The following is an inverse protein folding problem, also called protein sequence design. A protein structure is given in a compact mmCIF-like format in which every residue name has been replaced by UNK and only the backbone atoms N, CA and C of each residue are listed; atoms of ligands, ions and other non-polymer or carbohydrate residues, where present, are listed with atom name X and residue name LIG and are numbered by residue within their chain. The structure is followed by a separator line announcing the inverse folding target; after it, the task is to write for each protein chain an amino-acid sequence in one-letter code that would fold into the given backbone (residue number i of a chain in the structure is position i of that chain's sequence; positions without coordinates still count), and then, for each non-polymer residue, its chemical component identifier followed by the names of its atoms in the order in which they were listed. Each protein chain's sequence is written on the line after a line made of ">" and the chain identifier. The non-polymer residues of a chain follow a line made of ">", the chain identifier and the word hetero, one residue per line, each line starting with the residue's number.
data_IF_768278179584
#
_entry.id   IF_768278179584
#
_cell.length_a   1.000
_cell.length_b   1.000
_cell.length_c   1.000
_cell.angle_alpha   90.00
_cell.angle_beta   90.00
_cell.angle_gamma   90.00
#
_symmetry.space_group_name_H-M   'P 1'
#
loop_
_entity.id
_entity.type
_entity.pdbx_description
1 polymer ?
#
# COMPACT_ATOMS: atom_id res chain seq x y z
N UNK A 1 -16.59 24.39 1.67
CA UNK A 1 -15.65 23.47 1.46
C UNK A 1 -15.99 22.19 1.08
N UNK A 2 -16.56 21.28 1.55
CA UNK A 2 -17.29 19.82 1.21
C UNK A 2 -17.99 20.11 0.08
N UNK A 3 -19.23 21.05 -0.35
CA UNK A 3 -19.85 21.11 -1.34
C UNK A 3 -19.14 21.54 -2.36
N UNK A 4 -18.29 22.32 -2.50
CA UNK A 4 -17.15 22.89 -3.50
C UNK A 4 -16.65 21.28 -4.25
N UNK A 5 -16.32 20.06 -3.60
CA UNK A 5 -15.43 19.28 -3.99
C UNK A 5 -16.33 18.00 -4.47
N UNK A 6 -17.68 18.51 -3.79
CA UNK A 6 -18.26 17.68 -4.16
C UNK A 6 -18.89 17.66 -5.64
N UNK A 7 -18.68 19.44 -5.98
CA UNK A 7 -19.60 19.82 -7.34
C UNK A 7 -18.58 19.64 -8.12
N UNK A 8 -17.38 19.73 -7.94
CA UNK A 8 -16.07 19.73 -8.58
C UNK A 8 -15.63 17.66 -8.96
N UNK A 9 -16.08 17.18 -8.48
CA UNK A 9 -15.81 15.82 -8.77
C UNK A 9 -17.45 15.01 -9.48
N UNK A 10 -18.65 15.79 -8.76
CA UNK A 10 -19.32 15.53 -10.16
C UNK A 10 -19.32 16.05 -11.49
N UNK A 11 -18.76 17.45 -11.79
CA UNK A 11 -18.60 18.20 -13.24
C UNK A 11 -17.45 17.49 -13.85
N UNK A 12 -16.54 17.41 -13.12
CA UNK A 12 -15.42 16.28 -14.01
C UNK A 12 -14.92 15.19 -13.06
N UNK A 13 -15.62 14.02 -12.95
CA UNK A 13 -15.05 12.97 -12.71
C UNK A 13 -13.72 12.24 -12.54
N UNK A 14 -13.49 12.12 -14.19
CA UNK A 14 -11.71 12.12 -14.32
C UNK A 14 -10.58 12.72 -14.10
N UNK A 15 -11.00 13.96 -13.73
CA UNK A 15 -9.64 14.96 -13.37
C UNK A 15 -9.72 15.22 -12.02
N UNK A 16 -10.80 15.20 -11.21
CA UNK A 16 -11.20 15.18 -9.75
C UNK A 16 -10.24 13.71 -9.33
N UNK A 17 -10.60 12.50 -10.00
CA UNK A 17 -9.62 10.48 -8.99
C UNK A 17 -8.50 10.91 -9.78
N UNK A 18 -7.96 11.49 -10.85
CA UNK A 18 -6.29 11.76 -11.19
C UNK A 18 -5.79 12.95 -10.00
N UNK A 19 -6.22 13.80 -9.73
CA UNK A 19 -5.93 14.71 -8.55
C UNK A 19 -5.98 14.15 -7.54
N UNK A 20 -7.07 13.29 -6.82
CA UNK A 20 -7.01 12.65 -5.76
C UNK A 20 -5.91 11.51 -5.60
N UNK A 21 -5.99 10.97 -6.73
CA UNK A 21 -5.02 10.17 -6.50
C UNK A 21 -3.48 10.32 -6.48
N UNK A 22 -3.28 11.23 -6.83
CA UNK A 22 -1.93 11.86 -7.07
C UNK A 22 -1.55 12.27 -5.35
N UNK A 23 -2.59 13.20 -5.27
CA UNK A 23 -2.33 13.59 -3.73
C UNK A 23 -2.05 12.55 -2.34
N UNK A 24 -3.02 11.60 -2.92
CA UNK A 24 -3.14 10.50 -2.22
C UNK A 24 -1.52 9.46 -2.12
N UNK A 25 -1.57 9.29 -3.74
CA UNK A 25 0.11 8.51 -3.60
C UNK A 25 1.11 9.51 -3.40
N UNK A 26 1.18 10.86 -2.89
CA UNK A 26 2.10 11.65 -3.25
C UNK A 26 2.29 11.78 -0.96
N UNK A 27 1.20 11.66 -0.63
CA UNK A 27 0.96 11.68 1.00
C UNK A 27 1.37 9.93 1.56
N UNK A 28 1.39 9.12 0.85
CA UNK A 28 2.02 7.52 0.99
C UNK A 28 3.23 7.39 0.94
N UNK A 29 3.66 7.96 -0.28
CA UNK A 29 4.88 7.71 -0.11
C UNK A 29 5.59 8.68 0.79
N UNK A 30 5.38 9.95 0.91
CA UNK A 30 5.72 10.58 2.35
C UNK A 30 5.95 10.01 3.22
N UNK A 31 4.68 9.05 3.36
CA UNK A 31 4.43 8.63 5.05
C UNK A 31 5.44 7.73 4.73
N UNK A 32 6.09 6.42 3.42
CA UNK A 32 6.79 6.06 3.99
C UNK A 32 8.05 5.96 3.89
N UNK A 33 7.96 7.46 3.40
CA UNK A 33 9.75 7.60 3.30
C UNK A 33 10.26 7.99 5.02
N UNK A 34 9.06 8.78 5.38
CA UNK A 34 9.29 8.62 6.83
C UNK A 34 9.35 7.66 7.94
N UNK A 35 8.74 6.54 7.65
CA UNK A 35 8.46 5.46 8.48
C UNK A 35 8.97 3.81 8.39
N UNK A 36 9.53 3.87 6.82
CA UNK A 36 10.71 3.19 6.49
C UNK A 36 12.03 3.31 6.48
N UNK A 37 13.04 2.45 7.56
CA UNK A 37 14.10 2.26 8.07
C UNK A 37 14.71 1.81 6.69
N UNK A 38 15.30 2.06 5.85
CA UNK A 38 15.95 1.45 4.84
C UNK A 38 16.96 1.30 5.13
N UNK A 39 18.00 2.23 6.34
CA UNK A 39 19.77 1.73 6.20
C UNK A 39 19.54 0.22 7.35
N UNK A 40 18.36 0.30 8.66
CA UNK A 40 17.97 -0.85 9.32
C UNK A 40 18.17 -1.89 8.45
N UNK A 41 17.14 -2.17 7.39
CA UNK A 41 16.72 -3.12 6.50
C UNK A 41 18.42 -3.66 5.22
N UNK A 42 19.12 -2.64 5.15
CA UNK A 42 20.17 -3.14 4.16
C UNK A 42 21.57 -3.54 5.72
N UNK A 43 21.57 -3.11 6.75
CA UNK A 43 22.06 -3.70 7.65
C UNK A 43 21.85 -5.14 7.47
N UNK A 44 20.31 -5.41 8.01
CA UNK A 44 20.25 -6.99 8.42
C UNK A 44 20.45 -7.63 7.13
N UNK A 45 19.70 -7.24 5.98
CA UNK A 45 20.31 -8.50 4.77
C UNK A 45 21.42 -8.44 4.60
N UNK A 46 22.49 -7.73 5.21
CA UNK A 46 23.80 -7.96 5.20
C UNK A 46 24.23 -9.33 6.10
N UNK A 47 23.95 -8.88 7.63
CA UNK A 47 23.72 -10.13 8.26
C UNK A 47 23.58 -11.10 8.30
N UNK A 48 22.23 -11.13 7.37
CA UNK A 48 21.32 -12.35 6.80
C UNK A 48 22.20 -13.57 6.09
N UNK A 49 23.10 -12.52 4.84
CA UNK A 49 24.15 -13.17 4.44
C UNK A 49 25.13 -13.92 5.00
N UNK A 50 25.61 -13.58 6.38
CA UNK A 50 26.61 -13.31 6.46
C UNK A 50 26.55 -15.20 7.50
N UNK A 51 25.37 -14.58 7.88
CA UNK A 51 24.51 -15.98 8.61
C UNK A 51 24.09 -16.86 7.63
N UNK A 52 24.16 -16.97 6.60
CA UNK A 52 24.05 -17.67 5.31
C UNK A 52 25.16 -18.75 5.28
N UNK A 53 26.42 -17.51 5.18
CA UNK A 53 27.68 -18.18 5.40
C UNK A 53 27.90 -19.15 6.28
N UNK A 54 27.63 -18.71 7.47
CA UNK A 54 28.11 -19.83 8.88
C UNK A 54 27.39 -20.75 8.62
N UNK A 55 26.44 -21.01 8.24
CA UNK A 55 25.62 -22.35 8.20
C UNK A 55 26.05 -23.03 7.05
N UNK A 56 26.70 -22.56 6.06
CA UNK A 56 27.16 -23.64 5.13
C UNK A 56 28.68 -24.13 5.48
N UNK A 57 29.75 -23.15 6.59
CA UNK A 57 30.77 -23.41 6.57
C UNK A 57 30.29 -24.68 8.41
N UNK A 58 29.56 -24.37 8.95
CA UNK A 58 28.74 -25.24 10.37
C UNK A 58 28.24 -26.45 9.64
N UNK A 59 28.43 -26.99 9.07
CA UNK A 59 27.75 -28.23 8.60
C UNK A 59 27.55 -29.14 9.45
N UNK A 60 28.77 -29.60 10.09
CA UNK A 60 28.93 -31.05 10.37
C UNK A 60 29.19 -31.00 12.34
N UNK A 61 28.55 -29.85 12.69
CA UNK A 61 28.30 -29.14 14.33
C UNK A 61 26.76 -28.55 14.58
N UNK A 62 26.45 -29.63 14.90
CA UNK A 62 24.76 -29.56 15.14
C UNK A 62 24.55 -28.23 16.38
N UNK A 63 24.91 -28.21 17.04
CA UNK A 63 25.16 -27.27 18.25
C UNK A 63 25.23 -26.11 17.69
N UNK A 64 26.63 -25.58 16.97
CA UNK A 64 26.77 -24.45 16.37
C UNK A 64 25.59 -24.19 14.91
N UNK A 65 25.15 -25.19 14.36
CA UNK A 65 24.20 -25.01 13.57
C UNK A 65 23.13 -24.48 13.82
N UNK A 66 22.49 -24.88 15.46
CA UNK A 66 21.33 -24.51 15.73
C UNK A 66 20.93 -23.02 16.35
N UNK A 67 22.47 -22.45 17.31
CA UNK A 67 22.98 -21.22 17.46
C UNK A 67 22.29 -20.22 16.07
N UNK A 68 23.19 -20.85 15.22
CA UNK A 68 22.85 -20.01 13.73
C UNK A 68 21.74 -19.70 12.99
N UNK A 69 21.02 -20.81 13.19
CA UNK A 69 19.48 -20.85 13.04
C UNK A 69 18.48 -19.66 14.26
N UNK A 70 18.72 -20.11 14.97
CA UNK A 70 18.03 -19.18 16.52
C UNK A 70 18.61 -17.69 16.07
N UNK A 71 19.90 -17.08 15.41
CA UNK A 71 20.34 -15.86 15.37
C UNK A 71 19.23 -15.59 14.10
N UNK A 72 19.16 -16.59 13.05
CA UNK A 72 17.91 -16.23 11.56
C UNK A 72 17.25 -15.95 12.01
N UNK A 73 16.08 -16.68 12.87
CA UNK A 73 14.57 -16.55 13.38
C UNK A 73 14.80 -15.22 14.14
N UNK A 74 15.74 -14.57 14.82
CA UNK A 74 15.60 -13.35 15.31
C UNK A 74 15.79 -11.91 14.48
N UNK A 75 17.05 -12.46 13.33
CA UNK A 75 16.96 -11.52 12.44
C UNK A 75 15.94 -11.40 11.50
N UNK A 76 14.78 -12.41 11.28
CA UNK A 76 14.18 -12.86 10.28
C UNK A 76 12.64 -11.84 11.45
N UNK A 77 12.61 -12.09 12.35
CA UNK A 77 11.24 -11.51 13.07
C UNK A 77 11.86 -10.09 13.27
N UNK A 78 13.24 -9.74 13.35
CA UNK A 78 13.40 -8.12 13.55
C UNK A 78 13.32 -7.19 11.88
N UNK A 79 13.28 -8.05 10.66
CA UNK A 79 13.18 -7.67 9.42
C UNK A 79 11.39 -7.77 9.54
N UNK A 80 10.55 -8.41 10.01
CA UNK A 80 9.18 -8.23 9.83
C UNK A 80 9.28 -6.89 10.95
N UNK A 81 9.15 -6.72 12.07
CA UNK A 81 9.17 -5.67 13.07
C UNK A 81 8.66 -4.36 12.19
N UNK A 82 10.34 -4.12 11.36
CA UNK A 82 10.43 -3.77 10.30
C UNK A 82 10.01 -2.99 9.50
N UNK A 83 9.26 -4.16 8.54
CA UNK A 83 8.16 -4.16 7.56
C UNK A 83 6.54 -3.84 7.79
N UNK A 84 6.62 -4.27 9.23
CA UNK A 84 5.10 -4.14 9.83
C UNK A 84 4.51 -2.70 10.57
N UNK A 85 5.78 -1.76 10.96
CA UNK A 85 5.65 -0.67 11.42
C UNK A 85 5.06 0.41 10.72
N UNK A 86 5.90 0.59 9.12
CA UNK A 86 4.98 1.21 7.98
C UNK A 86 4.26 0.91 7.83
N UNK A 87 3.24 -0.10 7.57
CA UNK A 87 2.27 -1.45 7.17
C UNK A 87 0.90 -0.88 8.05
N UNK A 88 0.90 -1.07 9.20
CA UNK A 88 0.22 -0.94 10.82
C UNK A 88 0.29 1.19 10.38
N UNK A 89 1.24 1.91 10.37
CA UNK A 89 0.73 3.17 10.48
C UNK A 89 0.41 3.81 9.39
N UNK A 90 0.57 3.00 7.55
CA UNK A 90 -0.10 3.13 6.78
C UNK A 90 -1.68 2.68 6.74
N UNK A 91 -2.26 2.07 7.58
CA UNK A 91 -3.13 1.33 7.83
C UNK A 91 -4.16 2.10 8.26
N UNK A 92 -3.66 3.02 9.43
CA UNK A 92 -4.64 4.03 9.60
C UNK A 92 -5.59 5.37 8.83
N UNK A 93 -4.45 5.45 7.97
CA UNK A 93 -4.91 6.60 6.93
C UNK A 93 -5.90 6.07 6.05
N UNK A 94 -5.64 4.76 5.35
CA UNK A 94 -6.28 3.76 4.34
C UNK A 94 -8.01 4.58 5.18
N UNK A 95 -8.36 3.45 6.47
CA UNK A 95 -8.95 3.66 7.03
C UNK A 95 -10.28 4.54 7.42
N UNK A 96 -9.58 5.54 7.45
CA UNK A 96 -9.87 6.78 7.32
C UNK A 96 -10.39 7.77 6.01
N UNK A 97 -9.66 7.92 4.98
CA UNK A 97 -9.54 8.32 3.37
C UNK A 97 -10.28 7.80 2.37
N UNK A 98 -10.05 6.55 2.82
CA UNK A 98 -11.49 5.86 1.99
C UNK A 98 -12.89 5.58 2.29
N UNK A 99 -13.03 5.39 3.35
CA UNK A 99 -14.89 5.97 3.22
C UNK A 99 -14.96 7.41 3.28
N UNK A 100 -14.13 8.07 3.73
CA UNK A 100 -14.66 9.90 2.98
C UNK A 100 -14.96 10.07 1.54
N UNK A 101 -13.92 9.75 0.95
CA UNK A 101 -13.71 8.90 -0.57
C UNK A 101 -14.71 8.20 -0.88
N UNK A 102 -15.18 7.39 -0.50
CA UNK A 102 -16.42 6.40 -1.18
C UNK A 102 -17.23 7.42 -0.90
N UNK A 103 -17.66 8.33 0.26
CA UNK A 103 -18.95 9.17 0.74
C UNK A 103 -19.01 10.39 -0.21
N UNK A 104 -18.16 10.50 -0.30
CA UNK A 104 -17.82 11.88 -1.38
C UNK A 104 -18.37 11.54 -2.97
N UNK A 105 -17.71 10.39 -3.55
CA UNK A 105 -17.86 10.07 -4.64
C UNK A 105 -19.19 9.44 -5.02
N UNK A 106 -19.93 8.94 -4.28
CA UNK A 106 -21.24 8.04 -4.10
C UNK A 106 -22.38 9.89 -3.51
N UNK A 107 -22.26 10.88 -2.85
CA UNK A 107 -22.67 12.22 -2.98
C UNK A 107 -22.42 12.77 -4.34
N UNK A 108 -21.88 12.72 -5.16
CA UNK A 108 -21.82 13.76 -5.85
C UNK A 108 -22.37 12.76 -7.26
N UNK A 109 -23.01 11.87 -7.48
CA UNK A 109 -23.36 11.27 -8.10
C UNK A 109 -22.67 10.37 -9.06
N UNK A 110 -21.74 10.21 -8.70
CA UNK A 110 -19.72 9.77 -9.47
C UNK A 110 -20.11 8.12 -9.12
N UNK A 111 -20.88 7.07 -9.94
CA UNK A 111 -20.60 5.95 -9.70
C UNK A 111 -19.46 5.19 -10.51
N UNK A 112 -19.44 5.15 -11.88
CA UNK A 112 -18.75 4.90 -12.66
C UNK A 112 -17.63 5.63 -13.36
N UNK A 113 -16.23 6.04 -13.17
CA UNK A 113 -15.21 6.93 -13.58
C UNK A 113 -15.23 6.61 -15.40
N UNK A 114 -14.71 5.21 -15.58
CA UNK A 114 -14.65 4.72 -16.43
C UNK A 114 -15.06 2.98 -16.53
N UNK A 115 -15.42 2.62 -17.76
CA UNK A 115 -16.71 1.34 -17.87
C UNK A 115 -15.29 0.02 -17.58
N UNK A 116 -15.03 -0.21 -16.81
CA UNK A 116 -14.25 -1.20 -16.54
C UNK A 116 -14.41 -2.35 -16.55
N UNK A 117 -15.82 -2.87 -16.80
CA UNK A 117 -16.64 -4.26 -17.21
C UNK A 117 -16.21 -5.17 -15.93
N UNK A 118 -15.78 -5.05 -15.08
CA UNK A 118 -14.97 -5.74 -14.36
C UNK A 118 -16.10 -6.98 -13.90
N UNK A 119 -16.65 -7.92 -14.49
CA UNK A 119 -17.87 -8.41 -13.66
C UNK A 119 -17.01 -9.51 -12.27
N UNK A 120 -16.89 -9.28 -11.53
CA UNK A 120 -15.86 -10.35 -10.12
C UNK A 120 -17.38 -11.26 -9.99
N UNK A 121 -17.39 -12.45 -10.82
CA UNK A 121 -18.22 -13.19 -10.30
C UNK A 121 -18.64 -14.02 -8.95
N UNK A 122 -19.55 -13.44 -8.38
CA UNK A 122 -19.58 -13.98 -7.06
C UNK A 122 -19.70 -12.44 -6.12
N UNK A 123 -18.59 -11.79 -6.17
CA UNK A 123 -18.20 -10.58 -5.16
C UNK A 123 -19.52 -9.23 -5.55
N UNK A 124 -20.34 -9.20 -7.00
CA UNK A 124 -21.14 -7.72 -7.04
C UNK A 124 -22.74 -8.79 -5.97
N UNK A 125 -22.83 -9.97 -5.88
CA UNK A 125 -24.33 -10.05 -5.06
C UNK A 125 -24.15 -10.11 -3.81
N UNK A 126 -22.95 -10.14 -2.92
CA UNK A 126 -22.91 -10.08 -1.43
C UNK A 126 -23.22 -8.68 -0.56
N UNK A 127 -23.90 -8.63 0.23
CA UNK A 127 -24.11 -7.89 1.40
C UNK A 127 -23.47 -6.73 1.36
N UNK A 128 -22.19 -7.17 1.24
CA UNK A 128 -21.08 -5.62 1.76
C UNK A 128 -20.49 -5.17 0.05
N UNK A 129 -20.42 -5.56 -0.73
CA UNK A 129 -20.14 -5.44 -2.23
C UNK A 129 -20.45 -4.72 -3.03
N UNK A 130 -22.16 -5.12 -2.99
CA UNK A 130 -23.43 -4.65 -3.77
C UNK A 130 -23.02 -3.34 -4.31
N UNK A 131 -22.08 -2.24 -3.80
CA UNK A 131 -21.71 -0.98 -3.83
C UNK A 131 -20.76 -0.68 -4.61
N UNK A 132 -20.06 -1.90 -5.10
CA UNK A 132 -18.61 -1.71 -5.71
C UNK A 132 -18.85 -2.25 -6.64
N UNK A 133 -19.93 -2.59 -7.77
CA UNK A 133 -20.05 -2.99 -8.77
C UNK A 133 -21.28 -2.19 -10.04
N UNK A 134 -22.10 -1.33 -8.90
CA UNK A 134 -22.43 -0.25 -9.77
C UNK A 134 -22.29 1.04 -9.03
N UNK A 135 -20.85 1.85 -8.34
CA UNK A 135 -20.53 2.78 -7.67
C UNK A 135 -19.01 2.59 -7.54
N UNK A 136 -18.10 1.71 -7.23
CA UNK A 136 -17.13 2.05 -7.54
C UNK A 136 -16.13 1.50 -8.52
N UNK A 137 -16.15 2.17 -9.68
CA UNK A 137 -15.84 2.70 -10.57
C UNK A 137 -14.78 3.50 -10.47
N UNK A 138 -14.67 4.76 -9.38
CA UNK A 138 -14.49 5.43 -9.08
C UNK A 138 -12.97 4.69 -8.27
N UNK A 139 -13.48 3.72 -7.44
CA UNK A 139 -12.38 2.81 -6.59
C UNK A 139 -11.16 2.31 -7.50
N UNK A 140 -11.37 1.60 -8.43
CA UNK A 140 -10.65 0.93 -9.44
C UNK A 140 -9.81 2.21 -10.38
N UNK A 141 -10.59 3.22 -10.77
CA UNK A 141 -10.22 3.91 -11.67
C UNK A 141 -8.65 4.57 -10.08
N UNK A 142 -9.00 4.68 -8.96
CA UNK A 142 -7.82 5.39 -8.34
C UNK A 142 -7.21 4.50 -8.20
N UNK A 143 -7.16 3.32 -8.49
CA UNK A 143 -5.78 2.34 -7.85
C UNK A 143 -4.54 2.43 -8.92
N UNK A 144 -5.64 2.34 -10.36
CA UNK A 144 -4.71 2.31 -11.34
C UNK A 144 -3.65 3.79 -11.81
N UNK A 145 -4.72 5.05 -11.31
CA UNK A 145 -3.43 5.90 -11.12
C UNK A 145 -3.05 5.91 -10.30
N UNK A 146 -3.18 5.34 -8.77
CA UNK A 146 -1.72 5.39 -8.14
C UNK A 146 -0.63 3.95 -8.65
N UNK A 147 -0.91 3.35 -9.09
CA UNK A 147 -0.06 2.48 -9.43
C UNK A 147 1.25 2.92 -10.52
N UNK A 148 0.62 3.82 -11.22
CA UNK A 148 1.19 4.48 -12.19
C UNK A 148 1.84 5.96 -11.13
N UNK A 149 1.62 6.40 -10.49
CA UNK A 149 1.85 7.91 -9.28
C UNK A 149 2.95 7.15 -8.62
N UNK A 150 2.63 5.73 -8.24
CA UNK A 150 3.58 5.55 -6.67
C UNK A 150 5.07 5.05 -7.10
N UNK A 151 5.61 4.75 -8.49
CA UNK A 151 6.66 4.42 -8.57
C UNK A 151 7.29 5.75 -8.66
N UNK A 152 6.75 6.54 -10.10
CA UNK A 152 7.15 8.12 -9.99
C UNK A 152 7.47 8.81 -8.68
N UNK A 153 6.77 9.38 -8.10
CA UNK A 153 7.09 10.00 -6.68
C UNK A 153 8.14 8.96 -5.91
N UNK A 154 8.36 8.07 -5.66
CA UNK A 154 9.03 7.28 -4.80
C UNK A 154 10.48 7.71 -5.43
N UNK A 155 10.66 7.72 -6.92
CA UNK A 155 11.93 8.16 -7.40
C UNK A 155 12.55 9.53 -6.89
N UNK A 156 11.30 10.42 -7.35
CA UNK A 156 11.08 11.89 -7.19
C UNK A 156 11.27 11.85 -5.52
N UNK A 157 10.98 11.48 -5.17
CA UNK A 157 11.29 12.03 -3.47
C UNK A 157 12.52 10.99 -2.79
N UNK A 158 13.37 10.45 -3.71
CA UNK A 158 14.42 8.94 -2.97
C UNK A 158 13.86 8.08 -2.04
N UNK A 159 12.68 8.28 -2.25
CA UNK A 159 12.01 7.02 -0.86
C UNK A 159 12.35 5.19 -1.20
N UNK A 160 13.60 5.51 -2.06
CA UNK A 160 13.93 3.08 -2.95
C UNK A 160 14.85 3.42 -1.41
#
# INVERSE_FOLDING_TARGET
>A
MANFLIEFIGSQPLISIILISFLISLFFTWLYKKTSNQERIKELKKKQKELQEKMKSQKNEPEKMLETQNEMLNLSSEMMKLSMKPMLISMVPVIIIFPILGWLYTTAGVGNIMPWNFYVWGLCDWRLTKGLCNGAGWFLSYIIFSLIFSPILRKMMKAE
#
